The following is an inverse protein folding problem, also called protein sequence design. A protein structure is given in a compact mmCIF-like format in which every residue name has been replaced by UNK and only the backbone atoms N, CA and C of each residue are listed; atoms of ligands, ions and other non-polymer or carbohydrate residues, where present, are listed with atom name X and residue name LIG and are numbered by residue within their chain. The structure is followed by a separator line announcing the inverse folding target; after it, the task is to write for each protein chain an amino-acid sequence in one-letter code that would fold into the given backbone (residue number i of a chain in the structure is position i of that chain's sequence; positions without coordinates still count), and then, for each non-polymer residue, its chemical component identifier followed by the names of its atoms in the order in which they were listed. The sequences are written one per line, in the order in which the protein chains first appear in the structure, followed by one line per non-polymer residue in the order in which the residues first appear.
data_IF_209658742035
#
_entry.id   IF_209658742035
#
_cell.length_a   1.000
_cell.length_b   1.000
_cell.length_c   1.000
_cell.angle_alpha   90.00
_cell.angle_beta   90.00
_cell.angle_gamma   90.00
#
_symmetry.space_group_name_H-M   'P 1'
#
loop_
_entity.id
_entity.type
_entity.pdbx_description
1 polymer ?
#
# COMPACT_ATOMS: atom_id res chain seq x y z
N UNK A 1 17.96 -47.31 0.38
CA UNK A 1 19.22 -46.79 -1.08
C UNK A 1 18.65 -45.75 -1.18
N UNK A 2 19.56 -45.30 -1.87
CA UNK A 2 19.57 -43.59 -2.90
C UNK A 2 18.23 -42.55 -3.00
N UNK A 3 18.52 -41.19 -3.34
CA UNK A 3 19.79 -40.80 -4.07
C UNK A 3 19.46 -39.22 -3.44
N UNK A 4 20.50 -38.86 -3.16
CA UNK A 4 21.18 -37.35 -2.83
C UNK A 4 20.85 -36.32 -4.15
N UNK A 5 20.11 -35.39 -4.57
CA UNK A 5 20.45 -35.05 -5.38
C UNK A 5 20.48 -33.48 -5.13
N UNK A 6 21.30 -32.60 -4.39
CA UNK A 6 21.68 -31.02 -4.66
C UNK A 6 21.82 -30.06 -6.02
N UNK A 7 21.33 -29.50 -5.98
CA UNK A 7 22.06 -28.43 -7.40
C UNK A 7 21.67 -27.02 -6.90
N UNK A 8 22.99 -26.34 -6.44
CA UNK A 8 23.24 -25.29 -6.72
C UNK A 8 23.60 -24.64 -8.17
N UNK A 9 22.75 -23.81 -8.41
CA UNK A 9 22.90 -22.79 -9.41
C UNK A 9 22.70 -21.07 -9.01
N UNK A 10 24.03 -20.15 -8.32
CA UNK A 10 24.58 -19.42 -8.50
C UNK A 10 24.09 -18.61 -10.12
N UNK A 11 23.27 -17.18 -9.92
CA UNK A 11 23.45 -16.75 -10.86
C UNK A 11 23.93 -15.36 -10.57
N UNK A 12 25.04 -15.07 -11.56
CA UNK A 12 26.12 -13.76 -11.31
C UNK A 12 24.71 -12.48 -11.67
N UNK A 13 25.64 -10.88 -10.82
CA UNK A 13 24.85 -10.39 -10.70
C UNK A 13 26.11 -9.37 -11.83
N UNK A 14 25.27 -8.55 -12.82
CA UNK A 14 25.60 -7.02 -13.00
C UNK A 14 24.73 -5.84 -12.76
N UNK A 15 25.07 -4.90 -13.35
CA UNK A 15 26.15 -4.34 -13.07
C UNK A 15 25.92 -2.72 -12.40
N UNK A 16 26.82 -1.62 -12.04
CA UNK A 16 26.39 -0.13 -11.80
C UNK A 16 26.34 0.48 -12.61
N UNK A 17 25.01 1.41 -12.57
CA UNK A 17 24.85 2.55 -13.62
C UNK A 17 24.96 3.86 -12.73
N UNK A 18 25.91 4.59 -12.47
CA UNK A 18 26.32 5.71 -12.27
C UNK A 18 25.84 6.70 -12.98
N UNK A 19 24.62 7.69 -13.29
CA UNK A 19 24.27 8.97 -13.73
C UNK A 19 24.55 9.81 -12.88
N UNK A 20 25.40 10.97 -14.13
CA UNK A 20 26.01 11.93 -13.56
C UNK A 20 26.12 13.19 -14.46
N UNK A 21 25.44 14.11 -13.52
CA UNK A 21 25.66 15.64 -13.96
C UNK A 21 24.60 16.02 -15.06
N UNK A 22 23.74 17.49 -14.56
CA UNK A 22 23.65 18.35 -15.20
C UNK A 22 23.46 19.46 -14.63
N UNK A 23 24.00 20.74 -13.74
CA UNK A 23 23.78 21.17 -13.95
C UNK A 23 23.77 22.28 -14.66
N UNK A 24 22.44 23.10 -15.13
CA UNK A 24 22.78 24.38 -15.64
C UNK A 24 21.94 25.53 -15.07
N UNK A 25 22.44 26.52 -14.41
CA UNK A 25 23.22 27.65 -15.28
C UNK A 25 21.86 28.66 -15.14
N UNK A 26 21.96 29.87 -14.41
CA UNK A 26 21.84 31.33 -14.02
C UNK A 26 21.25 31.91 -15.37
N UNK A 27 20.52 32.47 -15.14
CA UNK A 27 20.11 33.84 -15.70
C UNK A 27 18.92 34.63 -16.19
N UNK A 28 18.06 35.44 -15.35
CA UNK A 28 17.48 36.47 -15.83
C UNK A 28 16.44 36.54 -15.25
N UNK A 29 16.89 38.13 -14.74
CA UNK A 29 15.86 39.11 -13.79
C UNK A 29 14.52 39.36 -14.83
N UNK A 30 13.96 39.37 -14.30
CA UNK A 30 12.35 40.21 -15.20
C UNK A 30 11.82 40.81 -14.07
N UNK A 31 11.55 42.09 -13.74
CA UNK A 31 10.76 43.07 -12.87
C UNK A 31 9.63 42.85 -14.04
N UNK A 32 8.56 42.23 -13.76
CA UNK A 32 7.01 42.80 -14.11
C UNK A 32 5.93 42.23 -13.33
N UNK A 33 5.43 43.61 -12.10
CA UNK A 33 4.67 43.28 -11.40
C UNK A 33 3.21 43.94 -12.24
N UNK A 34 2.58 42.93 -12.33
CA UNK A 34 1.06 42.68 -12.87
C UNK A 34 0.32 41.41 -11.36
N UNK A 35 -0.65 42.08 -10.66
CA UNK A 35 -1.16 41.56 -9.83
C UNK A 35 -2.58 41.13 -10.59
N UNK A 36 -2.42 39.60 -11.37
CA UNK A 36 -3.53 39.19 -12.22
C UNK A 36 -3.85 38.57 -10.43
N UNK A 37 -5.04 38.96 -10.62
CA UNK A 37 -6.06 38.15 -9.48
C UNK A 37 -6.38 36.70 -9.64
N UNK A 38 -5.22 36.36 -9.33
CA UNK A 38 -5.17 34.63 -9.39
C UNK A 38 -6.60 34.24 -8.98
N UNK A 39 -7.52 33.91 -9.46
CA UNK A 39 -8.62 33.15 -9.23
C UNK A 39 -8.06 31.90 -8.74
N UNK A 40 -7.67 31.67 -7.18
CA UNK A 40 -7.71 30.79 -6.60
C UNK A 40 -8.18 29.39 -6.78
N UNK A 41 -7.29 28.80 -7.66
CA UNK A 41 -7.93 27.30 -8.09
C UNK A 41 -8.48 26.35 -6.64
N UNK A 42 -9.73 26.52 -6.43
CA UNK A 42 -9.78 26.06 -5.44
C UNK A 42 -9.56 24.27 -5.99
N UNK A 43 -8.42 23.97 -5.79
CA UNK A 43 -8.34 22.74 -5.49
C UNK A 43 -9.42 22.04 -4.61
N UNK A 44 -10.65 21.24 -5.18
CA UNK A 44 -11.24 20.86 -4.16
C UNK A 44 -10.77 20.25 -3.09
N UNK A 45 -10.70 20.05 -1.77
CA UNK A 45 -10.01 19.23 -0.87
C UNK A 45 -10.81 18.04 -1.20
N UNK A 46 -8.97 17.13 -1.74
CA UNK A 46 -9.53 15.49 -1.84
C UNK A 46 -9.72 15.08 -0.66
N UNK A 47 -11.07 14.87 -0.62
CA UNK A 47 -11.53 14.05 0.62
C UNK A 47 -10.66 12.90 0.99
N UNK A 48 -9.78 12.96 2.17
CA UNK A 48 -8.95 12.00 2.72
C UNK A 48 -9.49 11.12 3.10
N UNK A 49 -8.78 9.57 2.58
CA UNK A 49 -9.91 8.36 3.01
C UNK A 49 -9.28 8.40 4.67
N UNK A 50 -10.53 8.57 5.61
CA UNK A 50 -10.12 7.77 7.02
C UNK A 50 -9.83 6.41 7.07
N UNK A 51 -8.93 6.24 7.72
CA UNK A 51 -8.38 4.67 7.92
C UNK A 51 -8.97 4.61 9.53
N UNK A 52 -9.35 3.80 10.05
CA UNK A 52 -9.60 3.23 11.62
C UNK A 52 -8.64 1.82 11.63
N UNK A 53 -7.98 1.71 12.75
CA UNK A 53 -7.23 0.49 13.43
C UNK A 53 -7.69 -0.17 13.89
N UNK A 54 -8.01 -1.78 14.00
CA UNK A 54 -8.92 -2.45 14.77
C UNK A 54 -7.52 -3.53 15.20
N UNK A 55 -8.01 -3.89 16.81
CA UNK A 55 -7.20 -4.82 17.38
C UNK A 55 -5.78 -4.45 17.85
N UNK A 56 -5.37 -4.94 18.89
CA UNK A 56 -4.30 -4.99 19.43
C UNK A 56 -2.99 -5.41 19.32
N UNK A 57 -2.89 -6.44 18.06
CA UNK A 57 -1.51 -7.56 17.59
C UNK A 57 -1.83 -7.48 15.99
N UNK A 58 -1.20 -8.30 15.17
CA UNK A 58 -1.35 -7.69 13.84
C UNK A 58 -2.47 -7.11 13.60
N UNK A 59 -2.81 -5.57 12.68
CA UNK A 59 -3.69 -4.56 13.01
C UNK A 59 -4.27 -4.96 11.42
N UNK A 60 -6.07 -4.92 12.15
CA UNK A 60 -6.37 -4.90 10.44
C UNK A 60 -6.50 -3.09 10.60
N UNK A 61 -7.01 -2.73 9.30
CA UNK A 61 -7.03 -1.75 8.84
C UNK A 61 -8.78 -1.42 8.11
N UNK A 62 -9.41 -0.40 8.68
CA UNK A 62 -10.64 -0.19 8.02
C UNK A 62 -10.85 0.93 7.14
N UNK A 63 -11.93 0.57 6.37
CA UNK A 63 -12.25 2.58 5.79
C UNK A 63 -13.31 2.45 5.31
N UNK A 64 -14.20 3.38 5.63
CA UNK A 64 -15.58 3.60 4.68
C UNK A 64 -15.59 2.72 3.30
N UNK A 65 -16.51 2.89 2.49
CA UNK A 65 -16.77 2.32 1.32
C UNK A 65 -16.44 3.65 0.71
N UNK A 66 -15.53 3.57 -0.31
CA UNK A 66 -15.09 4.68 -1.19
C UNK A 66 -15.22 4.38 -2.89
N UNK A 67 -15.74 5.57 -3.72
CA UNK A 67 -15.71 5.14 -4.98
C UNK A 67 -14.35 5.53 -5.62
N UNK A 68 -14.09 5.03 -6.56
CA UNK A 68 -13.22 4.93 -7.40
C UNK A 68 -13.19 3.69 -8.46
N UNK A 69 -11.82 4.04 -9.34
CA UNK A 69 -11.85 2.65 -10.27
C UNK A 69 -11.34 1.51 -9.69
N UNK A 70 -12.41 0.22 -9.45
CA UNK A 70 -11.67 -1.12 -9.22
C UNK A 70 -11.03 -1.90 -9.88
N UNK A 71 -9.90 -2.46 -9.19
CA UNK A 71 -9.09 -3.25 -9.88
C UNK A 71 -8.72 -4.26 -8.80
N UNK A 72 -8.78 -5.66 -9.98
CA UNK A 72 -8.53 -7.15 -9.62
C UNK A 72 -7.06 -6.82 -8.88
N UNK A 73 -7.12 -7.14 -7.85
CA UNK A 73 -5.01 -7.42 -7.28
C UNK A 73 -5.08 -8.71 -6.68
N UNK A 74 -4.28 -9.22 -7.19
CA UNK A 74 -3.85 -10.63 -6.87
C UNK A 74 -2.37 -10.79 -5.80
N UNK A 75 -2.13 -11.85 -4.71
CA UNK A 75 -1.07 -11.69 -4.17
C UNK A 75 -1.10 -12.52 -2.90
N UNK A 76 -0.09 -12.82 -1.94
CA UNK A 76 -0.41 -13.28 -0.69
C UNK A 76 -0.41 -12.04 0.42
N UNK A 77 -1.73 -12.46 1.01
CA UNK A 77 -1.89 -11.56 2.30
C UNK A 77 -0.85 -12.11 3.02
N UNK A 78 -0.03 -11.12 4.26
CA UNK A 78 0.84 -11.12 4.73
C UNK A 78 0.46 -10.38 6.43
N UNK A 79 1.33 -10.56 7.28
CA UNK A 79 1.25 -9.37 8.21
C UNK A 79 2.85 -9.04 7.91
N UNK A 80 2.49 -7.69 7.70
CA UNK A 80 3.31 -7.33 7.08
C UNK A 80 4.26 -6.38 7.88
N UNK A 81 5.15 -5.02 7.63
CA UNK A 81 5.94 -3.70 8.37
C UNK A 81 4.69 -3.22 9.33
N UNK A 82 5.04 -2.74 10.60
CA UNK A 82 4.35 -2.82 11.52
C UNK A 82 3.11 -3.59 12.31
N UNK A 83 3.90 -4.67 11.58
CA UNK A 83 2.70 -5.79 12.46
C UNK A 83 1.08 -5.74 11.28
N UNK A 84 1.22 -4.77 10.45
CA UNK A 84 -0.66 -4.75 9.82
C UNK A 84 -0.75 -5.21 8.39
N UNK A 85 -2.02 -5.88 8.77
CA UNK A 85 -2.23 -6.57 7.12
C UNK A 85 -1.27 -6.02 5.58
N UNK A 86 -0.85 -6.54 4.80
CA UNK A 86 -0.64 -6.71 3.57
C UNK A 86 -0.28 -7.26 2.68
N UNK A 87 -0.52 -6.84 1.26
CA UNK A 87 -0.93 -7.35 0.14
C UNK A 87 0.67 -7.63 -0.26
N UNK A 88 1.26 -8.69 -0.78
CA UNK A 88 2.47 -9.16 -1.02
C UNK A 88 2.43 -9.96 -2.71
N UNK A 89 3.11 -9.21 -3.85
CA UNK A 89 2.85 -10.10 -4.76
C UNK A 89 4.51 -10.34 -5.06
N UNK A 90 5.11 -9.43 -5.45
CA UNK A 90 6.40 -8.64 -6.02
C UNK A 90 7.20 -7.72 -5.74
N UNK A 91 7.67 -7.10 -4.95
CA UNK A 91 8.38 -6.34 -4.69
C UNK A 91 8.44 -5.64 -2.57
N UNK A 92 7.94 -4.57 -2.85
CA UNK A 92 7.48 -4.18 -1.15
C UNK A 92 6.08 -4.26 -1.22
N UNK A 93 5.77 -4.77 0.07
CA UNK A 93 3.88 -4.61 0.77
C UNK A 93 3.10 -3.78 0.33
N UNK A 94 2.21 -3.76 0.00
CA UNK A 94 1.50 -2.82 0.07
C UNK A 94 0.21 -3.15 1.07
N UNK A 95 -0.14 -1.44 1.38
CA UNK A 95 -1.01 -2.03 2.82
C UNK A 95 -2.57 -2.25 2.57
N UNK A 96 -3.43 -3.04 3.04
CA UNK A 96 -4.72 -3.93 2.99
C UNK A 96 -5.36 -3.18 3.75
N UNK A 97 -6.45 -2.78 3.41
CA UNK A 97 -7.56 -1.76 4.19
C UNK A 97 -8.78 -2.53 3.70
N UNK A 98 -9.30 -2.61 4.61
CA UNK A 98 -10.70 -3.93 4.24
C UNK A 98 -12.37 -2.53 4.87
N UNK A 99 -13.21 -2.68 4.20
CA UNK A 99 -14.47 -1.95 4.92
C UNK A 99 -14.82 -2.46 6.12
N UNK A 100 -15.73 -1.46 6.53
CA UNK A 100 -15.58 -1.13 7.99
C UNK A 100 -17.01 -2.86 8.11
N UNK A 101 -17.02 -3.01 9.56
CA UNK A 101 -17.55 -4.09 9.58
C UNK A 101 -17.50 -5.45 9.63
N UNK A 102 -16.15 -5.32 9.19
CA UNK A 102 -15.24 -6.89 8.81
C UNK A 102 -15.16 -7.27 10.14
N UNK A 103 -14.45 -8.95 10.52
CA UNK A 103 -13.91 -9.73 11.11
C UNK A 103 -12.57 -9.85 10.86
N UNK A 104 -11.64 -9.59 12.29
CA UNK A 104 -10.12 -9.74 12.12
C UNK A 104 -10.49 -11.02 13.28
N UNK A 105 -9.42 -11.86 12.97
CA UNK A 105 -8.97 -12.85 14.08
C UNK A 105 -7.70 -12.69 13.91
N UNK A 106 -7.07 -11.66 15.23
CA UNK A 106 -5.83 -11.34 15.31
C UNK A 106 -4.84 -12.50 16.30
N UNK A 107 -6.10 -13.05 16.90
CA UNK A 107 -5.16 -13.98 17.94
C UNK A 107 -4.89 -15.22 17.79
N UNK A 108 -4.15 -16.51 17.77
CA UNK A 108 -3.75 -17.46 16.93
C UNK A 108 -2.28 -17.79 15.99
N UNK A 109 -2.34 -19.04 15.72
CA UNK A 109 -0.91 -19.47 15.25
C UNK A 109 -1.12 -18.27 13.42
N UNK A 110 -1.71 -17.96 13.00
CA UNK A 110 -2.37 -17.28 11.73
C UNK A 110 -3.67 -16.21 11.82
N UNK A 111 -2.90 -15.23 11.91
CA UNK A 111 -3.56 -14.17 11.91
C UNK A 111 -4.91 -13.93 10.73
N UNK A 112 -6.12 -13.69 10.62
CA UNK A 112 -7.24 -13.68 9.45
C UNK A 112 -7.78 -12.21 9.76
N UNK A 113 -8.12 -12.49 8.32
CA UNK A 113 -9.57 -11.16 7.81
C UNK A 113 -10.96 -11.88 7.30
N UNK A 114 -11.87 -11.54 7.51
CA UNK A 114 -12.91 -12.03 7.07
C UNK A 114 -13.92 -10.77 6.47
N UNK A 115 -14.41 -11.36 4.91
CA UNK A 115 -14.99 -10.35 4.25
C UNK A 115 -16.46 -11.05 3.88
N UNK A 116 -17.39 -10.41 3.56
CA UNK A 116 -18.54 -10.70 2.52
C UNK A 116 -18.20 -11.12 1.28
N UNK A 117 -17.36 -10.97 0.47
CA UNK A 117 -16.75 -11.02 -0.71
C UNK A 117 -16.03 -12.21 -1.00
N UNK A 118 -15.41 -12.26 0.14
CA UNK A 118 -13.92 -13.20 -0.49
C UNK A 118 -13.87 -14.70 1.12
N UNK A 119 -14.78 -13.78 1.91
CA UNK A 119 -14.71 -14.95 3.31
C UNK A 119 -13.42 -14.90 4.06
N UNK A 120 -13.32 -15.77 4.89
CA UNK A 120 -12.23 -15.73 5.72
C UNK A 120 -10.99 -15.82 4.70
N UNK A 121 -9.74 -15.22 5.01
CA UNK A 121 -8.70 -15.05 4.57
C UNK A 121 -7.63 -14.68 5.75
N UNK A 122 -6.91 -16.19 5.72
CA UNK A 122 -5.05 -16.51 6.97
C UNK A 122 -4.32 -15.62 6.11
N UNK A 123 -3.23 -15.15 7.23
CA UNK A 123 -1.92 -14.53 6.88
C UNK A 123 -1.36 -16.11 6.23
N UNK A 124 -0.66 -15.59 4.91
CA UNK A 124 -0.18 -16.56 3.91
C UNK A 124 -0.76 -17.48 3.05
N UNK A 125 -1.94 -17.04 2.84
CA UNK A 125 -2.59 -17.59 1.49
C UNK A 125 -2.78 -16.15 0.26
N UNK A 126 -2.70 -17.40 -0.79
CA UNK A 126 -2.38 -16.49 -1.88
C UNK A 126 -4.18 -15.66 -1.70
N UNK A 127 -4.54 -14.55 -2.51
CA UNK A 127 -5.91 -14.18 -2.62
C UNK A 127 -5.95 -13.28 -4.05
N UNK A 128 -7.51 -12.98 -4.11
CA UNK A 128 -7.55 -12.30 -5.45
C UNK A 128 -8.67 -11.41 -4.62
N UNK A 129 -8.49 -9.88 -4.57
CA UNK A 129 -9.33 -9.28 -4.51
C UNK A 129 -9.77 -7.85 -5.27
N UNK A 130 -11.07 -7.46 -5.06
CA UNK A 130 -11.23 -5.99 -6.21
C UNK A 130 -11.03 -4.83 -5.21
N UNK A 131 -10.42 -3.89 -5.64
CA UNK A 131 -10.12 -2.96 -4.41
C UNK A 131 -9.79 -1.75 -5.29
N UNK A 132 -9.60 -0.48 -4.97
CA UNK A 132 -9.66 1.18 -5.18
C UNK A 132 -8.18 1.16 -4.69
N UNK A 133 -7.47 1.68 -5.36
CA UNK A 133 -5.83 1.66 -5.06
C UNK A 133 -5.96 3.60 -4.42
N UNK A 134 -5.25 3.96 -3.47
CA UNK A 134 -5.28 5.06 -2.96
C UNK A 134 -4.01 5.57 -2.30
N UNK A 135 -3.68 6.57 -2.82
CA UNK A 135 -2.20 7.04 -2.27
C UNK A 135 -2.25 7.21 -1.03
N UNK A 136 -0.46 6.82 -0.36
CA UNK A 136 -0.57 6.72 0.83
C UNK A 136 -0.84 8.20 1.96
N UNK A 137 0.06 9.22 0.68
CA UNK A 137 -0.84 10.64 1.14
C UNK A 137 -2.07 11.39 1.20
N UNK A 138 -2.86 10.73 0.67
CA UNK A 138 -4.56 10.80 0.44
C UNK A 138 -4.93 10.32 1.48
N UNK A 139 -4.28 9.89 2.95
CA UNK A 139 -4.86 9.37 3.70
C UNK A 139 -4.57 9.80 5.31
N UNK A 140 -6.26 9.19 6.16
CA UNK A 140 -5.55 9.91 7.55
C UNK A 140 -6.03 8.84 8.52
N UNK A 141 -5.05 8.93 9.87
CA UNK A 141 -5.60 7.96 10.94
C UNK A 141 -5.03 6.56 10.89
N UNK A 142 -4.52 6.22 9.74
CA UNK A 142 -3.46 5.27 9.99
C UNK A 142 -2.17 5.29 10.50
N UNK A 143 -2.15 4.04 11.67
CA UNK A 143 -1.05 4.68 12.75
C UNK A 143 0.27 4.38 12.11
N UNK A 144 2.11 5.06 12.87
CA UNK A 144 2.82 5.50 11.88
C UNK A 144 3.51 4.10 11.78
N UNK A 145 3.07 3.38 12.68
CA UNK A 145 3.71 1.77 12.41
C UNK A 145 3.54 1.10 11.09
N UNK A 146 2.29 1.54 10.31
CA UNK A 146 1.64 0.55 9.17
C UNK A 146 2.31 1.34 7.88
N UNK A 147 2.65 2.88 8.55
CA UNK A 147 3.21 3.36 6.84
C UNK A 147 5.03 3.04 6.72
N UNK A 148 5.80 2.20 7.84
CA UNK A 148 7.26 2.09 7.70
C UNK A 148 7.25 1.37 6.67
N UNK A 149 7.96 1.46 5.47
CA UNK A 149 8.37 0.07 4.77
C UNK A 149 7.35 -0.97 3.91
N UNK A 150 6.57 0.19 3.70
CA UNK A 150 5.49 -0.25 2.65
C UNK A 150 5.65 0.33 1.28
N UNK A 151 4.83 0.34 0.29
CA UNK A 151 4.72 1.00 -0.81
C UNK A 151 4.06 2.61 -0.18
N UNK A 152 4.15 3.05 -1.73
CA UNK A 152 3.00 4.54 -1.12
C UNK A 152 1.85 4.49 -1.92
N UNK A 153 1.34 3.02 -2.05
CA UNK A 153 -0.07 3.01 -1.96
C UNK A 153 -0.66 2.14 -1.53
N UNK A 154 -2.28 2.63 -0.82
CA UNK A 154 -3.06 0.93 0.21
C UNK A 154 -3.85 0.79 -1.07
N UNK A 155 -4.54 -0.32 -0.74
CA UNK A 155 -5.61 -1.09 -1.23
C UNK A 155 -6.63 -1.54 -0.31
N UNK A 156 -7.81 -0.31 -0.71
CA UNK A 156 -8.98 -0.62 -0.06
C UNK A 156 -9.69 -1.70 -0.61
N UNK A 157 -10.23 -2.70 -0.30
CA UNK A 157 -10.95 -4.17 -0.50
C UNK A 157 -12.09 -3.40 -0.91
N UNK A 158 -12.99 -4.05 -1.84
CA UNK A 158 -14.35 -3.88 -2.04
C UNK A 158 -15.13 -4.95 -1.57
N UNK A 159 -16.35 -4.76 -1.20
CA UNK A 159 -17.06 -5.09 -0.47
C UNK A 159 -18.53 -5.79 -0.71
#
# INVERSE_FOLDING_TARGET
MAKIRARSTAVTAPAVAALMLALSACGGDDVGTEPRAGTKQEGSAQEQVMISPEGDGPIGLTAPSIEGDSETVSGRMIVGPGECFSLQDEGQPELLVFPEGKEFVISGDRPSATTEGTGTVQAGERVEFDTVAVPLEETEGLPDQCSQGVADTIHVVQG
#
